data_IF_060235190035
#
_entry.id   IF_060235190035
#
_cell.length_a   1.000
_cell.length_b   1.000
_cell.length_c   1.000
_cell.angle_alpha   90.00
_cell.angle_beta   90.00
_cell.angle_gamma   90.00
#
_symmetry.space_group_name_H-M   'P 1'
#
loop_
_entity.id
_entity.type
_entity.pdbx_description
1 polymer ?
#
# COMPACT_ATOMS: atom_id res chain seq x y z
N UNK A 1 5.65 -25.96 15.12
CA UNK A 1 5.64 -25.60 13.76
C UNK A 1 5.80 -26.93 12.91
N UNK A 2 5.04 -27.71 13.03
CA UNK A 2 3.94 -28.80 12.47
C UNK A 2 5.25 -29.96 12.04
N UNK A 3 5.73 -29.88 13.06
CA UNK A 3 7.31 -31.19 12.68
C UNK A 3 6.93 -32.37 12.79
N UNK A 4 6.86 -33.45 11.85
CA UNK A 4 6.36 -34.76 12.69
C UNK A 4 7.97 -35.70 12.76
N UNK A 5 7.87 -36.15 13.55
CA UNK A 5 8.60 -37.00 13.98
C UNK A 5 8.13 -38.85 13.72
N UNK A 6 8.75 -39.64 13.05
CA UNK A 6 8.51 -41.00 13.62
C UNK A 6 9.43 -41.74 14.42
N UNK A 7 9.68 -42.65 15.09
CA UNK A 7 10.20 -43.21 16.18
C UNK A 7 9.83 -43.00 17.29
N UNK A 8 10.41 -43.73 18.82
CA UNK A 8 9.91 -44.35 19.67
C UNK A 8 10.47 -43.15 20.79
N UNK A 9 11.41 -42.35 20.41
CA UNK A 9 11.91 -41.38 20.95
C UNK A 9 12.21 -40.04 20.41
N UNK A 10 11.37 -39.10 20.52
CA UNK A 10 11.53 -37.72 19.82
C UNK A 10 13.12 -37.07 19.61
N UNK A 11 13.40 -36.11 18.98
CA UNK A 11 14.98 -35.68 19.27
C UNK A 11 14.83 -34.64 20.28
N UNK A 12 16.05 -34.65 20.98
CA UNK A 12 16.32 -33.51 22.30
C UNK A 12 15.80 -32.34 21.80
N UNK A 13 15.68 -31.84 20.20
CA UNK A 13 14.93 -30.58 19.75
C UNK A 13 15.34 -30.77 18.61
N UNK A 14 13.47 -29.82 18.38
CA UNK A 14 12.91 -30.11 16.94
C UNK A 14 13.99 -29.40 15.67
N UNK A 15 14.04 -30.08 14.54
CA UNK A 15 15.47 -29.37 14.04
C UNK A 15 14.83 -28.48 12.98
N UNK A 16 13.55 -28.09 13.44
CA UNK A 16 12.98 -26.96 12.01
C UNK A 16 13.13 -25.60 12.86
N UNK A 17 12.41 -25.79 14.35
CA UNK A 17 12.31 -24.54 15.06
C UNK A 17 13.31 -24.48 16.85
N UNK A 18 13.57 -25.56 16.85
CA UNK A 18 14.61 -25.58 17.90
C UNK A 18 13.57 -26.12 19.26
N UNK A 19 12.47 -26.06 19.24
CA UNK A 19 11.54 -26.44 20.43
C UNK A 19 12.27 -27.68 20.94
N UNK A 20 11.92 -27.84 22.00
CA UNK A 20 12.76 -28.53 23.45
C UNK A 20 11.55 -29.94 23.30
N UNK A 21 12.27 -31.20 23.68
CA UNK A 21 11.33 -32.22 23.75
C UNK A 21 9.95 -32.40 24.17
N UNK A 22 9.73 -31.60 25.32
CA UNK A 22 8.53 -31.84 26.03
C UNK A 22 7.58 -31.01 25.34
N UNK A 23 7.98 -30.31 24.57
CA UNK A 23 6.96 -29.67 23.55
C UNK A 23 6.50 -30.62 22.13
N UNK A 24 7.36 -31.79 22.29
CA UNK A 24 6.36 -32.62 21.43
C UNK A 24 5.29 -33.12 22.02
N UNK A 25 3.59 -33.39 21.11
CA UNK A 25 3.00 -34.31 21.51
C UNK A 25 2.70 -35.64 20.80
N UNK A 26 2.20 -37.05 21.34
CA UNK A 26 1.97 -37.93 20.82
C UNK A 26 0.82 -38.32 20.32
N UNK A 27 1.08 -38.19 18.71
CA UNK A 27 -0.28 -38.38 18.22
C UNK A 27 -0.87 -39.60 18.40
N UNK A 28 -1.75 -39.87 19.26
CA UNK A 28 -2.61 -41.31 19.83
C UNK A 28 -3.79 -41.20 19.16
N UNK A 29 -3.94 -41.53 18.11
CA UNK A 29 -5.02 -41.64 16.74
C UNK A 29 -5.13 -42.61 15.71
N UNK A 30 -5.95 -43.49 15.99
CA UNK A 30 -6.27 -44.54 15.08
C UNK A 30 -6.06 -44.16 13.85
N UNK A 31 -5.08 -44.48 12.78
CA UNK A 31 -5.43 -44.18 11.14
C UNK A 31 -6.91 -44.53 10.98
N UNK A 32 -7.79 -43.72 11.16
CA UNK A 32 -9.15 -43.49 10.21
C UNK A 32 -8.23 -42.85 8.98
N UNK A 33 -8.06 -44.02 7.88
CA UNK A 33 -8.62 -43.91 7.15
C UNK A 33 -8.90 -42.59 5.91
N UNK A 34 -8.59 -41.20 5.92
CA UNK A 34 -9.03 -39.99 5.73
C UNK A 34 -7.90 -40.07 4.80
N UNK A 35 -8.67 -40.77 3.43
CA UNK A 35 -7.81 -40.36 2.25
C UNK A 35 -8.06 -39.32 1.86
N UNK A 36 -6.74 -38.86 1.39
CA UNK A 36 -6.48 -37.38 1.01
C UNK A 36 -6.88 -36.23 2.09
N UNK A 37 -5.38 -35.55 2.92
CA UNK A 37 -5.05 -34.80 3.36
C UNK A 37 -3.44 -34.23 3.29
N UNK A 38 -2.80 -34.19 2.43
CA UNK A 38 -1.53 -34.06 2.26
C UNK A 38 -1.54 -33.04 0.73
N UNK A 39 -2.04 -31.86 0.99
CA UNK A 39 -2.01 -30.78 0.01
C UNK A 39 -2.13 -29.55 1.42
N UNK A 40 -1.27 -28.55 1.38
CA UNK A 40 -1.43 -27.19 1.99
C UNK A 40 -2.32 -26.54 1.46
N UNK A 41 -3.40 -26.60 1.54
CA UNK A 41 -4.37 -25.65 1.30
C UNK A 41 -5.22 -25.06 2.26
N UNK A 42 -4.98 -23.63 1.84
CA UNK A 42 -5.46 -22.53 2.34
C UNK A 42 -7.39 -22.33 1.93
N UNK A 43 -7.67 -22.26 3.17
CA UNK A 43 -8.92 -22.62 3.00
C UNK A 43 -9.68 -21.81 2.01
N UNK A 44 -9.44 -22.32 0.59
CA UNK A 44 -10.31 -21.55 -0.25
C UNK A 44 -11.68 -22.58 -0.61
N UNK A 45 -12.76 -21.91 -0.28
CA UNK A 45 -14.12 -22.62 -0.27
C UNK A 45 -14.41 -23.50 -1.09
N UNK A 46 -15.07 -24.57 -0.52
CA UNK A 46 -15.33 -25.68 -0.91
C UNK A 46 -16.92 -25.59 -2.19
N UNK A 47 -16.28 -24.90 -3.26
CA UNK A 47 -17.16 -24.96 -4.13
C UNK A 47 -16.72 -25.99 -5.44
N UNK A 48 -17.25 -27.03 -5.48
CA UNK A 48 -16.96 -28.42 -6.40
C UNK A 48 -16.00 -27.49 -7.54
N UNK A 49 -15.18 -28.31 -8.02
CA UNK A 49 -14.20 -28.26 -9.10
C UNK A 49 -15.18 -28.07 -10.17
N UNK A 50 -15.80 -27.20 -10.93
CA UNK A 50 -16.30 -27.82 -12.09
C UNK A 50 -15.79 -28.16 -13.20
N UNK A 51 -15.68 -29.22 -13.90
CA UNK A 51 -14.68 -29.20 -15.12
C UNK A 51 -13.25 -29.61 -15.42
N UNK A 52 -12.89 -30.32 -14.53
CA UNK A 52 -11.67 -31.27 -14.95
C UNK A 52 -12.04 -32.39 -16.46
N UNK A 53 -11.26 -32.10 -17.24
CA UNK A 53 -11.38 -32.96 -18.21
C UNK A 53 -11.35 -34.35 -18.31
N UNK A 54 -10.86 -34.64 -16.84
CA UNK A 54 -10.63 -36.21 -16.58
C UNK A 54 -11.57 -36.10 -14.90
N UNK A 55 -11.74 -37.42 -14.20
CA UNK A 55 -12.24 -37.54 -13.45
C UNK A 55 -11.45 -37.11 -11.66
N UNK A 56 -12.19 -36.32 -11.32
CA UNK A 56 -11.45 -35.63 -9.97
C UNK A 56 -10.32 -36.20 -9.40
N UNK A 57 -10.76 -38.13 -8.97
CA UNK A 57 -9.54 -38.99 -8.13
C UNK A 57 -8.23 -38.33 -8.83
N UNK A 58 -8.50 -38.07 -10.15
CA UNK A 58 -6.69 -38.25 -10.68
C UNK A 58 -6.22 -36.74 -10.51
N UNK A 59 -6.74 -35.84 -10.05
CA UNK A 59 -6.45 -34.35 -9.84
C UNK A 59 -5.42 -34.46 -8.75
N UNK A 60 -4.31 -33.58 -9.06
CA UNK A 60 -3.05 -33.27 -7.93
C UNK A 60 -2.88 -31.64 -8.19
N UNK A 61 -1.80 -31.29 -7.34
CA UNK A 61 -1.98 -30.18 -7.18
C UNK A 61 -0.10 -30.64 -7.09
N UNK A 62 1.17 -29.83 -8.33
CA UNK A 62 2.55 -30.14 -8.13
C UNK A 62 2.76 -28.57 -7.19
N UNK A 63 3.57 -28.21 -6.41
CA UNK A 63 4.61 -27.85 -5.49
C UNK A 63 5.74 -26.95 -6.20
N UNK A 64 5.93 -27.78 -7.14
CA UNK A 64 7.39 -27.80 -8.00
C UNK A 64 6.88 -27.50 -9.17
N UNK A 65 5.51 -27.00 -9.84
CA UNK A 65 4.94 -26.85 -10.83
C UNK A 65 4.44 -25.08 -10.93
N UNK A 66 5.14 -23.83 -11.06
CA UNK A 66 4.99 -22.94 -10.31
C UNK A 66 3.52 -22.58 -10.56
N UNK A 67 2.90 -22.56 -11.80
CA UNK A 67 2.15 -22.09 -12.55
C UNK A 67 0.61 -23.24 -12.51
N UNK A 68 1.08 -24.61 -12.65
CA UNK A 68 -0.02 -25.70 -12.41
C UNK A 68 -1.44 -25.32 -12.24
N UNK A 69 -1.34 -25.14 -11.06
CA UNK A 69 -2.95 -24.24 -10.05
C UNK A 69 -4.02 -23.40 -10.80
N UNK A 70 -2.54 -22.23 -11.25
CA UNK A 70 -3.45 -21.34 -11.90
C UNK A 70 -3.40 -21.33 -13.18
N UNK A 71 -2.83 -22.38 -13.91
CA UNK A 71 -3.55 -22.97 -15.40
C UNK A 71 -5.03 -23.58 -15.50
N UNK A 72 -4.70 -24.40 -14.55
CA UNK A 72 -5.93 -25.62 -14.04
C UNK A 72 -7.05 -24.20 -13.78
N UNK A 73 -6.65 -23.28 -12.64
CA UNK A 73 -8.54 -22.40 -12.44
C UNK A 73 -8.63 -21.38 -13.56
N UNK A 74 -7.83 -20.71 -14.60
CA UNK A 74 -7.87 -19.97 -15.62
C UNK A 74 -8.41 -21.15 -16.64
N UNK A 75 -8.17 -22.67 -16.79
CA UNK A 75 -8.82 -22.98 -18.08
C UNK A 75 -10.39 -23.15 -17.45
N UNK A 76 -10.55 -23.59 -16.15
CA UNK A 76 -11.94 -24.05 -15.89
C UNK A 76 -13.10 -22.57 -15.63
N UNK A 77 -11.71 -21.11 -15.56
CA UNK A 77 -13.04 -20.37 -15.04
C UNK A 77 -12.96 -19.29 -16.63
N UNK A 78 -12.16 -19.59 -17.41
CA UNK A 78 -12.41 -18.63 -18.88
C UNK A 78 -11.93 -17.42 -18.24
N UNK A 79 -11.48 -16.81 -17.70
CA UNK A 79 -10.95 -15.50 -17.02
C UNK A 79 -9.90 -15.62 -16.54
N UNK A 80 -9.32 -14.12 -16.03
CA UNK A 80 -7.96 -14.22 -15.42
C UNK A 80 -8.38 -14.18 -14.05
N UNK A 81 -7.36 -14.40 -13.26
CA UNK A 81 -7.59 -15.25 -11.66
C UNK A 81 -6.95 -13.70 -11.08
N UNK A 82 -7.68 -13.23 -10.16
CA UNK A 82 -7.53 -12.15 -9.19
C UNK A 82 -6.32 -12.41 -8.25
N UNK A 83 -5.82 -11.48 -7.88
CA UNK A 83 -4.92 -11.81 -6.20
C UNK A 83 -5.04 -10.48 -5.59
N UNK A 84 -5.41 -10.25 -4.90
CA UNK A 84 -4.91 -9.35 -3.51
C UNK A 84 -3.59 -8.89 -3.07
N UNK A 85 -3.41 -7.95 -2.90
CA UNK A 85 -2.22 -7.36 -2.15
C UNK A 85 -1.19 -7.32 -2.78
N UNK A 86 0.10 -6.87 -2.25
CA UNK A 86 1.21 -6.61 -3.25
C UNK A 86 1.68 -8.24 -3.53
N UNK A 87 2.84 -8.33 -4.20
CA UNK A 87 3.76 -9.15 -4.55
C UNK A 87 4.11 -9.75 -3.32
N UNK A 88 4.66 -11.47 -3.38
CA UNK A 88 5.51 -12.07 -2.57
C UNK A 88 6.48 -12.64 -3.47
N UNK A 89 6.91 -12.23 -4.51
CA UNK A 89 7.85 -12.44 -5.21
C UNK A 89 9.01 -11.95 -4.92
N UNK A 90 10.33 -12.16 -4.43
CA UNK A 90 11.70 -11.30 -3.93
C UNK A 90 11.86 -10.55 -5.00
N UNK A 91 12.11 -8.96 -4.20
CA UNK A 91 13.10 -8.55 -5.17
C UNK A 91 13.76 -7.49 -4.26
N UNK A 92 14.82 -6.60 -4.54
CA UNK A 92 15.69 -5.19 -3.76
C UNK A 92 14.47 -4.76 -3.46
N UNK A 93 14.46 -4.42 -1.89
CA UNK A 93 14.12 -3.52 -0.92
C UNK A 93 14.42 -3.02 0.25
N UNK A 94 13.50 -2.34 0.89
CA UNK A 94 14.14 -1.58 2.11
C UNK A 94 15.15 -2.08 3.25
N UNK A 95 15.00 -3.72 3.29
CA UNK A 95 15.52 -4.71 4.16
C UNK A 95 17.33 -4.71 3.82
N UNK A 96 17.46 -4.51 2.43
CA UNK A 96 18.70 -4.66 1.51
C UNK A 96 19.16 -3.29 2.18
N UNK A 97 18.95 -2.16 2.59
CA UNK A 97 19.51 -0.93 2.70
C UNK A 97 19.91 -0.93 4.55
N UNK A 98 20.86 -0.11 4.67
CA UNK A 98 21.21 0.23 6.25
C UNK A 98 21.18 1.72 6.36
N UNK A 99 21.09 1.68 8.07
CA UNK A 99 21.43 3.43 7.95
C UNK A 99 22.52 3.42 8.83
N UNK A 100 23.29 4.38 8.61
CA UNK A 100 24.76 4.63 9.10
C UNK A 100 24.63 6.00 10.29
N UNK A 101 24.50 5.17 11.16
CA UNK A 101 25.07 5.61 13.03
C UNK A 101 26.16 6.85 12.85
N UNK A 102 25.95 8.10 13.41
CA UNK A 102 27.12 8.68 13.92
C UNK A 102 27.23 8.49 15.48
N UNK A 103 28.16 8.51 15.45
CA UNK A 103 29.57 8.29 16.39
C UNK A 103 30.40 9.63 16.90
N UNK A 104 31.60 10.06 15.93
CA UNK A 104 32.47 11.17 16.47
C UNK A 104 32.50 11.92 15.62
N UNK A 105 32.47 11.31 14.14
CA UNK A 105 32.67 12.56 13.08
C UNK A 105 31.14 12.08 12.17
N UNK A 106 30.24 12.67 11.86
CA UNK A 106 29.86 13.64 13.14
C UNK A 106 29.28 13.06 14.31
N UNK A 107 29.19 13.66 15.41
CA UNK A 107 28.76 12.78 16.75
C UNK A 107 26.75 13.03 16.54
N UNK A 108 26.27 12.06 17.56
CA UNK A 108 24.49 12.08 17.52
C UNK A 108 24.24 13.08 17.90
N UNK A 109 23.19 13.26 17.76
CA UNK A 109 22.46 14.29 18.72
C UNK A 109 21.89 13.68 20.09
N UNK A 110 21.95 14.60 21.37
CA UNK A 110 21.31 13.78 22.57
C UNK A 110 19.92 13.29 22.50
N UNK A 111 19.72 12.27 23.10
CA UNK A 111 18.70 11.60 23.15
C UNK A 111 17.11 12.29 23.28
N UNK A 112 17.08 13.57 23.76
CA UNK A 112 16.13 14.03 23.97
C UNK A 112 16.12 15.59 23.34
N UNK A 113 17.04 15.72 22.19
CA UNK A 113 17.16 16.84 21.34
C UNK A 113 15.77 16.94 20.73
N UNK A 114 15.48 18.36 19.78
CA UNK A 114 14.32 18.45 19.46
C UNK A 114 14.56 17.95 18.11
N UNK A 115 14.08 17.16 17.02
CA UNK A 115 13.60 16.94 15.99
C UNK A 115 12.73 17.73 15.16
N UNK A 116 12.88 18.40 14.00
CA UNK A 116 11.65 18.73 12.70
C UNK A 116 11.29 17.46 11.99
N UNK A 117 10.38 16.97 12.04
CA UNK A 117 9.81 16.13 11.13
C UNK A 117 8.79 16.55 10.07
N UNK A 118 8.44 17.85 10.70
CA UNK A 118 7.58 18.85 9.26
C UNK A 118 7.59 18.56 8.21
N UNK A 119 6.69 18.36 7.17
CA UNK A 119 6.93 19.20 5.60
C UNK A 119 5.84 18.82 5.19
N UNK A 120 6.32 20.05 3.91
CA UNK A 120 5.19 20.57 3.10
C UNK A 120 4.90 20.15 1.79
N UNK A 121 3.55 19.73 1.41
CA UNK A 121 3.29 19.99 -0.16
C UNK A 121 2.96 20.93 -0.63
N UNK A 122 2.97 21.45 -1.64
CA UNK A 122 2.40 22.71 -2.37
C UNK A 122 3.17 24.04 -1.76
N UNK A 123 4.05 24.06 -1.58
CA UNK A 123 5.27 25.23 -1.15
C UNK A 123 4.77 25.97 -1.66
N UNK A 124 4.43 26.36 -2.99
CA UNK A 124 3.67 27.71 -3.89
C UNK A 124 2.41 27.59 -3.88
N UNK A 125 1.79 26.67 -3.73
CA UNK A 125 0.16 26.51 -3.63
C UNK A 125 -0.72 28.18 -2.13
N UNK A 126 -1.54 28.68 -2.96
CA UNK A 126 -2.16 29.65 -1.74
C UNK A 126 -2.36 29.07 -0.48
N UNK A 127 -2.63 27.50 -0.19
CA UNK A 127 -3.00 27.09 0.84
C UNK A 127 -2.16 25.87 0.88
N UNK A 128 -0.96 26.00 1.27
CA UNK A 128 -0.18 24.66 1.28
C UNK A 128 -0.69 23.68 2.47
N UNK A 129 -0.11 22.78 2.19
CA UNK A 129 -0.70 21.28 2.64
C UNK A 129 1.07 21.30 3.83
N UNK A 130 0.77 21.48 5.01
CA UNK A 130 2.31 21.56 5.81
C UNK A 130 1.55 20.10 6.96
N UNK A 131 2.13 18.75 6.48
CA UNK A 131 2.27 17.54 7.14
C UNK A 131 3.19 18.00 8.42
N UNK A 132 2.08 17.50 9.52
CA UNK A 132 3.27 17.88 10.67
C UNK A 132 3.56 16.09 11.19
N UNK A 133 3.08 15.15 10.51
CA UNK A 133 3.64 13.91 10.33
C UNK A 133 3.98 13.08 8.81
N UNK A 134 4.78 12.66 8.24
CA UNK A 134 5.77 12.91 7.26
C UNK A 134 5.43 11.41 7.09
N UNK A 135 4.41 11.00 7.38
CA UNK A 135 3.71 9.33 6.80
C UNK A 135 2.15 9.58 7.18
N UNK A 136 1.74 9.23 6.31
CA UNK A 136 0.40 9.47 6.29
C UNK A 136 -0.86 7.86 5.76
N UNK A 137 -1.78 7.90 6.11
CA UNK A 137 -2.88 7.14 5.00
C UNK A 137 -2.73 7.00 3.62
N UNK A 138 -2.47 6.19 2.59
CA UNK A 138 -2.80 6.13 1.58
C UNK A 138 -4.14 6.26 1.34
N UNK A 139 -4.60 5.61 0.15
CA UNK A 139 -5.75 5.68 -1.09
C UNK A 139 -5.97 4.35 -0.98
N UNK A 140 -7.29 4.44 0.13
CA UNK A 140 -7.85 3.22 -0.35
C UNK A 140 -9.75 3.49 -0.31
N UNK A 141 -10.18 2.55 -1.16
CA UNK A 141 -11.40 3.54 -1.01
C UNK A 141 -12.67 2.62 -0.53
N UNK A 142 -14.14 3.56 0.17
CA UNK A 142 -14.98 2.83 0.46
C UNK A 142 -15.65 1.86 -0.77
N UNK A 143 -15.47 0.76 -0.27
CA UNK A 143 -16.05 -0.55 -1.35
C UNK A 143 -15.29 -1.58 -1.09
N UNK A 144 -14.00 -1.04 -1.46
CA UNK A 144 -12.88 -1.84 -1.01
C UNK A 144 -12.63 -2.27 -0.16
N UNK A 145 -12.64 -1.24 0.75
CA UNK A 145 -12.78 -0.95 2.58
C UNK A 145 -14.33 -1.31 3.17
N UNK A 146 -14.37 -1.76 4.47
CA UNK A 146 -15.78 -1.67 4.73
C UNK A 146 -15.46 0.31 5.58
N UNK A 147 -16.83 0.39 6.22
CA UNK A 147 -16.89 2.07 6.72
C UNK A 147 -16.26 1.87 7.97
N UNK A 148 -16.03 1.14 8.59
CA UNK A 148 -15.58 1.01 10.03
C UNK A 148 -14.38 0.80 10.28
N UNK A 149 -13.27 0.05 9.09
CA UNK A 149 -11.97 0.41 9.29
C UNK A 149 -11.68 1.77 8.66
N UNK A 150 -12.59 2.20 7.55
CA UNK A 150 -12.37 3.81 6.67
C UNK A 150 -12.62 5.03 8.21
N UNK A 151 -13.57 4.47 8.86
CA UNK A 151 -13.72 5.55 9.97
C UNK A 151 -12.51 5.58 10.71
N UNK A 152 -12.47 4.25 11.48
CA UNK A 152 -10.91 3.95 12.33
C UNK A 152 -10.03 4.67 11.55
N UNK A 153 -9.07 4.37 10.99
CA UNK A 153 -8.05 4.79 9.93
C UNK A 153 -7.86 6.74 10.10
N UNK A 154 -9.25 7.29 9.83
CA UNK A 154 -9.61 8.56 9.72
C UNK A 154 -9.52 9.27 11.52
N UNK A 155 -10.21 8.59 12.01
CA UNK A 155 -9.79 8.93 13.63
C UNK A 155 -8.50 9.05 14.11
N UNK A 156 -8.09 7.36 13.64
CA UNK A 156 -5.98 6.76 14.51
C UNK A 156 -5.07 7.92 13.66
N UNK A 157 -5.75 7.84 12.42
CA UNK A 157 -4.81 8.75 11.71
C UNK A 157 -4.50 10.25 12.30
N UNK A 158 -6.19 11.00 12.59
CA UNK A 158 -5.88 12.43 13.32
C UNK A 158 -5.66 12.67 14.80
N UNK A 159 -5.75 11.42 15.54
CA UNK A 159 -5.07 11.10 16.69
C UNK A 159 -3.80 11.31 16.80
N UNK A 160 -3.23 11.05 15.81
CA UNK A 160 -1.57 10.98 15.74
C UNK A 160 -0.98 12.56 15.02
N UNK A 161 -2.19 13.12 14.64
CA UNK A 161 -1.76 14.24 13.48
C UNK A 161 -1.35 13.89 12.20
N UNK A 162 -1.55 12.78 11.57
CA UNK A 162 -1.28 12.40 10.38
C UNK A 162 -2.16 12.63 9.44
N UNK A 163 -2.40 12.48 7.99
CA UNK A 163 -2.94 13.23 7.23
C UNK A 163 -3.82 11.45 6.68
N UNK A 164 -5.34 11.64 5.75
CA UNK A 164 -5.58 10.57 5.60
C UNK A 164 -6.27 10.53 3.77
N UNK A 165 -6.17 9.98 3.57
CA UNK A 165 -6.87 9.94 1.61
C UNK A 165 -7.92 9.42 1.58
N UNK A 166 -8.91 9.75 0.62
CA UNK A 166 -9.91 9.45 0.16
C UNK A 166 -10.03 8.29 -0.22
N UNK A 167 -9.47 7.71 -1.52
CA UNK A 167 -8.90 6.50 -2.60
C UNK A 167 -10.51 6.78 -3.22
N UNK A 168 -10.35 5.74 -4.26
CA UNK A 168 -10.86 5.84 -5.69
C UNK A 168 -12.62 5.50 -5.25
N UNK A 169 -13.28 5.08 -4.24
CA UNK A 169 -14.45 5.05 -4.16
C UNK A 169 -15.68 6.72 -4.27
N UNK A 170 -14.92 8.10 -4.04
CA UNK A 170 -15.65 8.70 -3.70
C UNK A 170 -15.37 9.13 -1.96
N UNK A 171 -16.20 10.50 -1.54
CA UNK A 171 -15.68 10.81 0.02
C UNK A 171 -17.20 10.15 0.72
N UNK A 172 -16.52 9.11 1.79
CA UNK A 172 -17.24 8.99 2.80
C UNK A 172 -17.59 9.85 3.82
N UNK A 173 -18.67 10.48 4.11
CA UNK A 173 -18.82 11.52 5.03
C UNK A 173 -18.01 11.59 6.53
N UNK A 174 -18.27 10.50 6.86
CA UNK A 174 -17.90 9.87 8.29
C UNK A 174 -16.29 9.80 8.10
N UNK A 175 -15.80 9.69 7.70
CA UNK A 175 -14.43 9.04 7.33
C UNK A 175 -13.48 10.93 7.40
N UNK A 176 -14.61 11.44 6.37
CA UNK A 176 -13.83 12.90 6.19
C UNK A 176 -14.22 13.84 7.47
N UNK A 177 -14.91 13.67 7.95
CA UNK A 177 -15.12 14.51 9.12
C UNK A 177 -14.49 13.79 10.71
N UNK A 178 -13.73 12.38 10.53
CA UNK A 178 -12.90 12.18 11.60
C UNK A 178 -11.56 12.67 11.08
N UNK A 179 -11.29 13.07 9.59
CA UNK A 179 -9.85 13.28 9.44
C UNK A 179 -9.52 14.32 9.81
N UNK A 180 -8.01 14.51 10.62
CA UNK A 180 -7.51 15.80 10.24
C UNK A 180 -6.92 16.75 9.76
N UNK A 181 -6.52 15.84 8.26
CA UNK A 181 -5.92 16.58 7.23
C UNK A 181 -6.69 15.38 5.96
N UNK A 182 -7.17 15.79 5.06
CA UNK A 182 -8.14 14.62 3.97
C UNK A 182 -7.28 15.47 2.15
N UNK A 183 -7.11 14.35 1.75
CA UNK A 183 -6.35 13.99 0.75
C UNK A 183 -7.45 13.78 -0.37
N UNK A 184 -7.93 14.04 -1.18
CA UNK A 184 -8.82 14.05 -2.22
C UNK A 184 -8.13 13.34 -3.51
N UNK A 185 -8.78 11.65 -3.78
CA UNK A 185 -8.18 10.99 -4.98
C UNK A 185 -9.12 11.69 -6.58
N UNK A 186 -8.99 12.30 -7.05
CA UNK A 186 -9.70 12.80 -7.98
C UNK A 186 -9.37 11.39 -9.35
N UNK A 187 -10.85 11.46 -9.91
CA UNK A 187 -10.32 9.72 -10.66
C UNK A 187 -11.25 10.04 -12.02
N UNK A 188 -11.34 9.26 -12.88
CA UNK A 188 -12.11 9.63 -14.48
C UNK A 188 -13.49 9.36 -13.97
N UNK A 189 -13.88 8.65 -13.12
CA UNK A 189 -15.26 8.60 -12.64
C UNK A 189 -15.88 9.53 -12.30
N UNK A 190 -14.52 10.89 -11.33
CA UNK A 190 -14.98 11.82 -10.98
C UNK A 190 -16.35 11.63 -9.47
N UNK A 191 -16.07 10.46 -8.87
CA UNK A 191 -16.79 10.62 -7.87
C UNK A 191 -16.64 11.12 -6.58
N UNK A 192 -17.99 12.28 -5.87
CA UNK A 192 -17.69 12.83 -5.47
C UNK A 192 -16.59 14.47 -5.67
N UNK A 193 -16.58 14.58 -6.86
CA UNK A 193 -15.52 15.75 -7.39
C UNK A 193 -16.16 16.87 -7.67
N UNK A 194 -17.58 17.36 -6.70
CA UNK A 194 -18.01 18.84 -6.88
C UNK A 194 -17.02 19.85 -5.97
N UNK A 195 -17.41 21.32 -6.45
CA UNK A 195 -16.76 22.16 -5.89
C UNK A 195 -16.81 22.18 -4.26
N UNK A 196 -17.82 22.24 -3.96
CA UNK A 196 -17.89 22.58 -2.35
C UNK A 196 -17.24 21.27 -1.68
N UNK A 197 -16.86 19.60 -1.78
CA UNK A 197 -15.98 19.24 -1.84
C UNK A 197 -14.38 19.17 -1.89
N UNK A 198 -14.18 20.16 -3.25
CA UNK A 198 -12.56 20.01 -3.95
C UNK A 198 -12.42 21.20 -2.69
N UNK A 199 -13.24 22.33 -2.09
CA UNK A 199 -12.91 23.03 -1.37
C UNK A 199 -12.55 23.33 0.30
N UNK A 200 -13.42 21.99 0.56
CA UNK A 200 -13.29 21.61 1.86
C UNK A 200 -12.18 20.13 2.13
N UNK A 201 -11.48 19.66 1.08
CA UNK A 201 -10.21 19.25 1.60
C UNK A 201 -8.93 19.60 1.88
N UNK A 202 -8.10 19.03 1.78
CA UNK A 202 -6.75 19.74 2.04
C UNK A 202 -5.71 19.51 0.80
N UNK A 203 -6.07 19.00 0.57
CA UNK A 203 -5.37 18.92 -1.12
C UNK A 203 -6.23 17.94 -1.92
N UNK A 204 -5.47 18.05 -2.97
CA UNK A 204 -6.41 17.19 -4.41
C UNK A 204 -5.40 16.68 -5.07
N UNK A 205 -5.18 14.91 -5.11
CA UNK A 205 -4.77 13.89 -5.54
C UNK A 205 -5.31 13.40 -7.22
N UNK A 206 -5.04 13.46 -8.73
CA UNK A 206 -5.01 13.37 -9.55
C UNK A 206 -4.60 11.87 -9.61
N UNK A 207 -5.50 11.23 -9.79
CA UNK A 207 -4.97 9.40 -9.99
C UNK A 207 -4.44 8.90 -11.68
N UNK A 208 -3.63 8.57 -11.68
CA UNK A 208 -3.46 8.65 -13.46
C UNK A 208 -2.75 6.92 -13.16
N UNK A 209 -2.12 6.31 -11.78
CA UNK A 209 -2.26 5.16 -11.61
C UNK A 209 -2.05 4.67 -10.45
N UNK A 210 -1.77 3.52 -9.83
CA UNK A 210 -1.66 3.18 -8.66
C UNK A 210 -0.89 1.63 -8.85
N UNK A 211 0.39 1.12 -7.97
CA UNK A 211 0.74 -0.14 -7.70
C UNK A 211 0.96 -0.81 -8.90
N UNK A 212 0.89 -2.35 -8.73
CA UNK A 212 1.19 -3.03 -10.08
C UNK A 212 -0.05 -3.05 -11.09
N UNK A 213 -0.19 -1.68 -11.19
CA UNK A 213 -1.53 -1.49 -12.30
C UNK A 213 -1.38 -0.52 -13.45
N UNK A 214 -0.16 -0.44 -13.34
CA UNK A 214 -0.18 0.72 -14.49
C UNK A 214 -0.89 0.44 -16.26
N UNK A 215 -1.32 1.95 -15.95
CA UNK A 215 -2.84 1.49 -17.65
C UNK A 215 -3.53 0.95 -17.44
N UNK A 216 -4.37 0.19 -16.14
CA UNK A 216 -5.66 -0.29 -15.59
C UNK A 216 -5.98 0.66 -14.49
N UNK A 217 -7.45 0.76 -14.98
CA UNK A 217 -8.31 1.59 -13.86
C UNK A 217 -8.62 0.50 -12.63
N UNK A 218 -9.58 0.86 -11.60
CA UNK A 218 -9.72 0.28 -10.37
C UNK A 218 -11.01 -0.69 -11.10
N UNK A 219 -11.05 -1.87 -10.06
CA UNK A 219 -12.10 -2.61 -10.25
C UNK A 219 -12.86 -3.17 -8.84
N UNK A 220 -14.31 -3.06 -8.80
CA UNK A 220 -14.92 -3.52 -7.39
C UNK A 220 -15.75 -4.26 -7.68
N UNK A 221 -15.33 -5.32 -7.49
CA UNK A 221 -16.52 -6.59 -7.54
C UNK A 221 -17.93 -6.01 -7.38
N UNK A 222 -19.46 -6.96 -8.23
CA UNK A 222 -20.72 -6.61 -7.75
C UNK A 222 -20.55 -7.17 -6.52
N UNK A 223 -20.25 -8.35 -5.95
CA UNK A 223 -20.79 -8.87 -4.01
C UNK A 223 -20.50 -7.67 -3.20
N UNK A 224 -19.33 -6.77 -3.96
CA UNK A 224 -19.04 -5.54 -2.71
C UNK A 224 -20.11 -4.49 -3.60
N UNK A 225 -21.00 -4.41 -4.14
CA UNK A 225 -21.45 -3.13 -4.65
C UNK A 225 -22.66 -2.84 -3.52
N UNK A 226 -22.64 -2.54 -2.49
CA UNK A 226 -24.20 -2.68 -1.66
C UNK A 226 -25.14 -1.08 -2.70
N UNK A 227 -25.94 -1.07 -2.15
CA UNK A 227 -27.30 0.32 -2.58
C UNK A 227 -26.58 1.43 -2.45
N UNK A 228 -25.67 1.45 -1.19
CA UNK A 228 -25.25 2.86 -0.76
C UNK A 228 -23.82 3.33 -2.05
N UNK A 229 -23.27 1.89 -1.36
CA UNK A 229 -22.20 2.50 -2.20
C UNK A 229 -22.17 2.80 -4.31
N UNK A 230 -23.42 2.07 -4.83
CA UNK A 230 -24.20 2.46 -5.92
C UNK A 230 -24.66 3.51 -5.97
N UNK A 231 -25.05 3.81 -4.62
CA UNK A 231 -25.58 5.85 -4.91
C UNK A 231 -24.62 6.62 -4.77
N UNK A 232 -23.40 6.52 -4.07
CA UNK A 232 -21.83 7.14 -4.32
C UNK A 232 -21.63 7.26 -5.26
N UNK A 233 -21.66 5.94 -5.83
CA UNK A 233 -21.22 6.24 -7.44
C UNK A 233 -21.70 6.27 -8.48
N UNK A 234 -23.02 6.26 -8.36
CA UNK A 234 -23.81 6.49 -9.57
C UNK A 234 -24.13 5.41 -10.23
N UNK A 235 -23.95 4.12 -10.03
CA UNK A 235 -24.23 2.56 -10.33
C UNK A 235 -25.43 1.88 -9.79
N UNK A 236 -25.30 0.51 -10.26
CA UNK A 236 -26.62 -0.36 -10.04
C UNK A 236 -25.48 -0.83 -8.56
N UNK A 237 -26.49 -1.12 -7.45
CA UNK A 237 -25.79 -2.53 -6.63
C UNK A 237 -25.64 -3.99 -7.45
N UNK A 238 -25.14 -4.89 -6.78
CA UNK A 238 -25.00 -5.96 -7.39
C UNK A 238 -23.81 -6.64 -8.54
N UNK A 239 -23.61 -4.64 -9.21
CA UNK A 239 -22.71 -4.96 -10.70
C UNK A 239 -21.58 -4.23 -10.29
N UNK A 240 -20.23 -5.24 -10.93
CA UNK A 240 -19.18 -4.97 -11.45
C UNK A 240 -18.97 -3.16 -11.57
N UNK A 241 -18.04 -2.60 -11.05
CA UNK A 241 -17.62 -1.39 -11.10
C UNK A 241 -16.08 -1.27 -11.96
N UNK A 242 -16.38 -1.33 -13.02
CA UNK A 242 -14.91 -1.19 -13.75
C UNK A 242 -14.54 0.42 -14.05
N UNK A 243 -13.56 1.22 -13.63
CA UNK A 243 -12.95 2.38 -13.91
C UNK A 243 -11.95 2.16 -15.27
N UNK A 244 -12.24 3.63 -15.91
CA UNK A 244 -11.66 3.79 -16.94
C UNK A 244 -10.02 3.64 -17.01
N UNK A 245 -9.40 2.97 -17.67
CA UNK A 245 -7.65 2.96 -17.79
C UNK A 245 -7.25 4.42 -17.48
N UNK A 246 -7.98 5.73 -17.89
CA UNK A 246 -7.21 6.92 -17.75
C UNK A 246 -8.25 7.69 -18.28
N UNK A 247 -7.94 9.30 -17.83
CA UNK A 247 -8.98 9.80 -17.78
C UNK A 247 -9.62 9.88 -19.68
N UNK A 248 -10.76 10.24 -20.44
CA UNK A 248 -11.10 10.26 -21.51
C UNK A 248 -10.64 11.51 -22.14
N UNK A 249 -10.59 12.48 -21.75
CA UNK A 249 -10.06 13.89 -21.91
C UNK A 249 -8.54 13.93 -22.04
N UNK A 250 -7.66 13.41 -21.16
CA UNK A 250 -6.05 13.19 -21.51
C UNK A 250 -5.54 13.20 -22.97
N UNK A 251 -5.56 14.33 -23.80
CA UNK A 251 -4.63 13.45 -25.00
C UNK A 251 -2.97 13.42 -25.03
N UNK A 252 -2.75 14.65 -23.95
CA UNK A 252 -1.25 15.63 -23.96
C UNK A 252 -1.19 16.04 -22.69
N UNK A 253 0.21 16.34 -22.39
CA UNK A 253 0.58 16.59 -21.52
C UNK A 253 -0.18 18.27 -20.83
N UNK A 254 -0.44 19.05 -22.16
CA UNK A 254 -1.40 20.32 -22.22
C UNK A 254 -2.69 20.39 -21.42
N UNK A 255 -3.65 18.68 -21.72
CA UNK A 255 -4.47 18.36 -21.22
C UNK A 255 -4.14 18.59 -19.23
N UNK A 256 -3.22 17.70 -19.06
CA UNK A 256 -2.74 17.20 -18.15
C UNK A 256 -2.64 18.98 -17.01
N UNK A 257 -1.85 19.47 -18.10
CA UNK A 257 -2.09 20.89 -16.91
C UNK A 257 -3.25 21.68 -16.69
N UNK A 258 -4.16 21.63 -17.73
CA UNK A 258 -5.22 22.81 -17.62
C UNK A 258 -6.44 21.39 -16.67
N UNK A 259 -6.18 20.03 -16.22
CA UNK A 259 -6.53 19.64 -15.40
C UNK A 259 -5.96 19.78 -13.99
N UNK A 260 -4.98 19.72 -13.94
CA UNK A 260 -3.79 20.58 -12.52
C UNK A 260 -4.85 21.95 -12.23
N UNK A 261 -4.45 23.05 -13.67
CA UNK A 261 -4.88 24.82 -13.23
C UNK A 261 -6.32 24.78 -13.06
N UNK A 262 -7.27 23.66 -13.38
CA UNK A 262 -8.85 23.56 -13.04
C UNK A 262 -9.18 23.41 -11.73
N UNK A 263 -8.04 22.24 -11.21
CA UNK A 263 -8.71 21.84 -9.56
C UNK A 263 -7.76 22.65 -8.71
N UNK A 264 -6.69 23.27 -9.49
CA UNK A 264 -6.07 24.29 -8.75
C UNK A 264 -7.11 25.25 -8.33
N UNK A 265 -7.92 25.74 -9.05
CA UNK A 265 -8.82 26.82 -9.04
C UNK A 265 -9.88 26.62 -8.31
N UNK A 266 -10.44 25.42 -8.70
CA UNK A 266 -11.97 24.74 -7.72
C UNK A 266 -11.69 24.72 -6.45
N UNK A 267 -10.55 24.10 -6.01
CA UNK A 267 -10.37 23.89 -5.03
C UNK A 267 -9.68 25.04 -3.92
N UNK A 268 -9.89 26.59 -4.79
CA UNK A 268 -9.10 27.54 -3.85
C UNK A 268 -8.12 27.25 -3.56
N UNK A 269 -7.27 27.09 -4.73
CA UNK A 269 -5.91 27.23 -4.44
C UNK A 269 -5.12 26.09 -3.19
N UNK A 270 -5.70 25.06 -3.24
CA UNK A 270 -4.98 24.07 -2.30
C UNK A 270 -4.26 23.40 -3.51
N UNK A 271 -2.94 22.53 -3.08
CA UNK A 271 -2.23 21.52 -3.18
C UNK A 271 -2.84 20.70 -4.36
N UNK A 272 -2.26 20.78 -5.48
CA UNK A 272 -2.61 19.66 -6.50
C UNK A 272 -1.52 18.68 -6.85
N UNK A 273 -1.80 17.39 -6.55
CA UNK A 273 -0.82 16.32 -7.34
C UNK A 273 -1.24 15.30 -7.97
N UNK A 274 -0.14 14.46 -8.46
CA UNK A 274 -0.60 13.73 -9.86
C UNK A 274 0.02 12.27 -8.99
N UNK A 275 -0.46 11.48 -8.97
CA UNK A 275 -0.36 9.98 -8.89
C UNK A 275 -0.02 8.79 -9.98
N UNK A 276 0.97 8.43 -10.16
CA UNK A 276 1.24 7.61 -11.13
C UNK A 276 1.88 6.08 -10.54
N UNK A 277 1.76 5.12 -11.23
CA UNK A 277 2.30 3.86 -10.82
C UNK A 277 3.83 3.63 -11.71
N UNK A 278 4.77 2.98 -11.17
CA UNK A 278 5.93 2.86 -11.06
C UNK A 278 5.96 2.44 -12.78
N UNK A 279 5.64 2.82 -13.75
CA UNK A 279 5.77 1.86 -15.19
C UNK A 279 6.57 2.94 -16.03
N UNK A 280 6.55 3.73 -16.77
CA UNK A 280 7.89 4.18 -17.64
C UNK A 280 7.92 5.41 -16.81
N UNK A 281 8.38 5.53 -15.34
CA UNK A 281 8.69 6.91 -14.65
C UNK A 281 9.03 8.16 -15.49
N UNK A 282 10.21 8.09 -16.01
CA UNK A 282 11.17 9.33 -16.63
C UNK A 282 9.92 9.82 -17.43
N UNK A 283 9.15 9.21 -18.67
CA UNK A 283 8.35 9.39 -19.71
C UNK A 283 7.15 10.35 -18.84
N UNK A 284 6.72 9.05 -17.84
CA UNK A 284 5.54 9.98 -17.12
C UNK A 284 5.94 11.07 -15.98
N UNK A 285 7.07 11.50 -15.76
CA UNK A 285 7.26 12.31 -15.01
C UNK A 285 7.48 13.35 -15.93
N UNK A 286 7.73 13.78 -16.99
CA UNK A 286 8.10 14.24 -17.99
C UNK A 286 6.57 15.32 -18.42
N UNK A 287 5.61 14.65 -18.35
CA UNK A 287 4.24 14.98 -18.48
C UNK A 287 3.71 15.83 -17.29
N UNK A 288 3.77 14.93 -15.31
CA UNK A 288 3.63 15.54 -15.10
C UNK A 288 4.55 17.13 -14.46
N UNK A 289 6.07 16.77 -14.89
CA UNK A 289 6.92 18.17 -14.51
C UNK A 289 6.11 19.37 -15.71
N UNK A 290 5.83 19.00 -17.00
CA UNK A 290 5.54 19.80 -17.55
C UNK A 290 3.36 20.70 -17.32
N UNK A 291 3.35 19.72 -16.75
CA UNK A 291 1.29 20.00 -15.70
C UNK A 291 1.91 21.08 -14.80
N UNK A 292 3.23 20.99 -14.14
CA UNK A 292 3.34 22.07 -12.88
C UNK A 292 2.24 21.45 -11.75
N UNK A 293 2.11 20.15 -11.02
CA UNK A 293 1.25 20.12 -9.71
C UNK A 293 2.42 20.22 -8.92
N UNK A 294 1.75 20.85 -7.18
CA UNK A 294 2.83 20.85 -6.55
C UNK A 294 2.94 19.41 -5.64
N UNK A 295 2.80 18.33 -5.87
CA UNK A 295 3.50 17.20 -5.50
C UNK A 295 3.21 16.15 -6.53
N UNK A 296 4.01 15.16 -6.76
CA UNK A 296 3.99 14.01 -7.43
C UNK A 296 3.95 12.52 -6.42
N UNK A 297 3.02 11.53 -6.34
CA UNK A 297 3.22 10.55 -5.86
C UNK A 297 3.86 9.54 -7.15
N UNK A 298 4.28 8.64 -6.41
CA UNK A 298 5.07 7.59 -7.39
C UNK A 298 4.72 6.29 -6.26
N UNK A 299 3.73 5.59 -6.78
CA UNK A 299 3.50 4.07 -6.56
C UNK A 299 4.44 2.83 -6.70
N UNK A 300 5.11 1.65 -6.31
CA UNK A 300 6.02 1.01 -6.41
C UNK A 300 5.77 -0.49 -6.61
N UNK A 301 6.39 -1.16 -7.00
CA UNK A 301 5.97 -2.83 -7.02
C UNK A 301 5.40 -3.22 -5.64
N UNK A 302 5.94 -2.84 -4.73
CA UNK A 302 5.35 -3.34 -3.52
C UNK A 302 3.93 -2.61 -2.92
N UNK A 303 3.10 -1.66 -3.60
CA UNK A 303 1.92 -1.33 -4.15
C UNK A 303 1.25 -2.69 -4.23
N UNK A 304 -0.09 -2.78 -4.38
CA UNK A 304 -1.45 -3.35 -4.99
C UNK A 304 -2.24 -2.90 -4.42
N UNK A 305 -3.73 -3.46 -4.93
CA UNK A 305 -5.06 -3.42 -4.49
C UNK A 305 -5.39 -4.76 -3.80
N UNK A 306 -6.79 -4.05 -3.32
CA UNK A 306 -7.61 -5.17 -3.26
C UNK A 306 -7.94 -6.17 -4.00
N UNK A 307 -8.29 -6.03 -5.28
CA UNK A 307 -8.53 -6.76 -6.62
C UNK A 307 -7.71 -6.28 -7.39
N UNK A 308 -6.99 -7.34 -8.20
CA UNK A 308 -5.90 -7.10 -9.38
C UNK A 308 -5.82 -8.32 -10.21
N UNK A 309 -5.41 -8.44 -11.48
CA UNK A 309 -5.25 -9.78 -11.96
C UNK A 309 -4.19 -10.33 -11.59
N UNK A 310 -3.84 -11.54 -11.46
CA UNK A 310 -2.25 -12.43 -10.63
C UNK A 310 -1.53 -11.81 -11.58
N UNK A 311 -1.19 -12.22 -12.63
CA UNK A 311 -0.49 -12.26 -13.72
C UNK A 311 0.15 -10.78 -14.05
N UNK A 312 -0.92 -9.83 -13.81
CA UNK A 312 -0.37 -8.49 -14.04
C UNK A 312 0.53 -8.25 -12.83
N UNK A 313 -0.08 -8.06 -11.79
CA UNK A 313 0.61 -7.56 -10.74
C UNK A 313 2.14 -8.33 -10.49
N UNK A 314 2.14 -9.69 -10.49
CA UNK A 314 3.48 -10.33 -10.98
C UNK A 314 4.56 -9.99 -11.63
N UNK A 315 3.92 -9.52 -12.83
CA UNK A 315 4.76 -8.75 -14.08
C UNK A 315 5.09 -7.47 -14.45
N UNK A 316 4.62 -6.53 -13.73
CA UNK A 316 4.43 -5.22 -13.85
C UNK A 316 4.81 -4.41 -12.57
N UNK A 317 5.21 -3.03 -13.10
CA UNK A 317 5.84 -1.89 -12.57
C UNK A 317 7.57 -2.09 -11.65
N UNK A 318 7.89 -1.21 -11.36
CA UNK A 318 9.62 -0.85 -11.14
C UNK A 318 9.37 -1.20 -9.32
N UNK A 319 10.52 -1.62 -8.67
CA UNK A 319 10.71 -1.89 -7.22
C UNK A 319 10.45 -0.41 -6.63
N UNK A 320 10.03 -0.59 -5.21
CA UNK A 320 9.96 0.70 -4.81
C UNK A 320 11.49 1.65 -4.63
N UNK A 321 12.80 1.13 -4.21
CA UNK A 321 13.25 1.35 -3.78
C UNK A 321 14.46 1.93 -5.52
N UNK A 322 13.86 1.22 -6.49
CA UNK A 322 14.53 1.73 -8.02
C UNK A 322 13.54 3.18 -8.21
N UNK A 323 11.99 3.13 -7.93
CA UNK A 323 11.47 3.66 -8.42
C UNK A 323 11.56 5.46 -7.72
N UNK A 324 11.85 5.40 -6.52
CA UNK A 324 12.00 6.61 -6.12
C UNK A 324 13.44 6.97 -6.24
N UNK A 325 14.71 6.17 -6.47
CA UNK A 325 15.33 7.14 -6.79
C UNK A 325 15.45 7.11 -8.41
N UNK A 326 15.15 6.69 -8.99
CA UNK A 326 14.76 7.23 -10.67
C UNK A 326 13.67 8.55 -10.69
N UNK A 327 13.00 8.61 -10.12
CA UNK A 327 11.93 9.59 -9.54
C UNK A 327 13.22 11.05 -9.20
N UNK A 328 14.00 10.94 -8.36
CA UNK A 328 14.62 11.53 -7.83
C UNK A 328 15.24 12.06 -8.58
N UNK A 329 16.11 11.30 -9.37
CA UNK A 329 17.08 11.41 -10.16
C UNK A 329 17.00 12.83 -11.20
N UNK A 330 15.95 12.24 -12.29
CA UNK A 330 14.91 13.00 -13.18
C UNK A 330 14.27 14.56 -12.40
N UNK A 331 13.79 14.30 -11.40
CA UNK A 331 13.60 15.66 -10.84
C UNK A 331 14.82 16.47 -10.65
N UNK A 332 15.70 15.77 -10.36
CA UNK A 332 16.97 16.91 -9.97
C UNK A 332 17.73 17.34 -11.10
N UNK A 333 17.56 16.56 -12.12
CA UNK A 333 18.34 16.31 -13.40
C UNK A 333 17.23 17.97 -14.23
N UNK A 334 16.24 18.00 -13.58
CA UNK A 334 14.76 19.30 -14.10
C UNK A 334 14.73 20.26 -13.36
N UNK A 335 16.09 20.17 -12.48
CA UNK A 335 15.67 20.79 -11.20
C UNK A 335 14.31 21.06 -10.81
N UNK A 336 13.40 20.21 -10.58
CA UNK A 336 12.10 20.65 -10.11
C UNK A 336 11.92 20.60 -8.98
N UNK A 337 11.25 21.92 -8.27
CA UNK A 337 11.26 21.79 -6.92
C UNK A 337 9.57 21.25 -6.07
N UNK A 338 8.94 20.05 -7.15
CA UNK A 338 7.98 19.95 -6.79
C UNK A 338 8.19 18.83 -6.04
N UNK A 339 7.15 18.69 -4.88
CA UNK A 339 7.17 17.67 -3.94
C UNK A 339 7.38 16.23 -4.35
N UNK A 340 8.18 15.37 -3.74
CA UNK A 340 8.39 13.72 -4.17
C UNK A 340 7.59 13.01 -3.10
N UNK A 341 6.33 12.20 -3.57
CA UNK A 341 5.42 11.20 -2.38
C UNK A 341 6.07 10.20 -2.58
N UNK A 342 6.55 9.17 -2.10
CA UNK A 342 6.37 7.69 -1.80
C UNK A 342 5.39 6.39 -1.62
N UNK A 343 5.15 5.53 -2.13
CA UNK A 343 4.17 4.46 -1.52
C UNK A 343 4.61 3.63 -2.32
N UNK A 344 3.97 2.35 -2.21
CA UNK A 344 4.31 0.88 -2.20
C UNK A 344 5.28 0.30 -1.70
N UNK A 345 4.63 -0.52 -0.52
CA UNK A 345 5.29 -1.26 -0.01
C UNK A 345 6.24 -1.37 1.53
N UNK A 346 6.29 -0.17 1.50
CA UNK A 346 6.66 0.92 2.86
C UNK A 346 5.91 0.18 3.80
N UNK A 347 6.53 0.13 5.53
CA UNK A 347 5.42 -0.44 6.43
C UNK A 347 5.82 0.01 7.80
N UNK A 348 7.45 0.20 8.14
CA UNK A 348 8.03 0.65 9.47
C UNK A 348 8.65 1.70 9.19
N UNK A 349 8.90 2.32 10.42
CA UNK A 349 9.65 3.45 10.00
C UNK A 349 10.93 3.65 9.61
N UNK A 350 11.92 2.34 9.86
CA UNK A 350 13.32 2.05 9.14
C UNK A 350 12.63 2.17 7.65
N UNK A 351 11.71 1.90 7.30
CA UNK A 351 12.10 2.13 5.31
C UNK A 351 11.39 3.26 5.25
N UNK A 352 10.85 4.28 5.91
CA UNK A 352 10.11 5.88 5.85
C UNK A 352 11.23 6.91 6.15
N UNK A 353 12.66 6.04 7.11
CA UNK A 353 13.46 6.78 7.16
C UNK A 353 14.62 6.75 5.59
N UNK A 354 14.49 5.85 5.44
CA UNK A 354 15.49 5.43 4.13
C UNK A 354 15.19 5.87 3.07
N UNK A 355 13.47 5.69 2.92
CA UNK A 355 12.82 6.73 1.57
C UNK A 355 13.18 8.09 2.22
N UNK A 356 13.18 8.65 3.00
CA UNK A 356 13.58 10.16 3.46
C UNK A 356 14.74 10.68 2.79
N UNK A 357 15.75 9.81 3.33
CA UNK A 357 17.31 9.95 3.28
C UNK A 357 17.40 9.76 0.99
N UNK A 358 16.90 8.52 0.50
CA UNK A 358 16.53 8.58 -0.61
C UNK A 358 16.20 9.94 -1.52
N UNK A 359 15.28 11.11 -0.91
CA UNK A 359 14.67 11.88 -1.35
C UNK A 359 13.50 12.45 -1.51
N UNK A 360 12.64 11.41 -0.32
CA UNK A 360 10.96 11.13 -0.81
C UNK A 360 10.92 12.71 0.60
N UNK A 361 10.09 13.40 -0.06
CA UNK A 361 9.31 14.44 0.79
C UNK A 361 8.89 14.02 1.64
N UNK A 362 7.54 12.73 1.21
CA UNK A 362 6.66 12.31 2.51
C UNK A 362 6.46 10.66 1.47
N UNK A 363 5.64 10.11 2.88
CA UNK A 363 4.94 8.58 2.37
C UNK A 363 4.35 8.60 2.57
N UNK A 364 3.26 7.75 1.65
CA UNK A 364 2.33 7.28 2.26
C UNK A 364 2.02 5.70 1.92
N UNK A 365 1.18 5.71 3.00
CA UNK A 365 0.87 4.12 3.37
C UNK A 365 -0.15 3.61 3.49
N UNK A 366 -0.77 1.83 2.87
CA UNK A 366 -1.98 1.95 3.17
C UNK A 366 -1.97 0.33 4.03
N UNK A 367 -0.89 -0.85 3.60
CA UNK A 367 -1.50 -1.98 4.31
C UNK A 367 -0.88 -1.94 5.45
N UNK A 368 -0.06 -0.89 6.44
CA UNK A 368 0.71 -1.27 7.45
C UNK A 368 -0.31 -0.36 8.87
N UNK A 369 -0.83 0.70 8.25
CA UNK A 369 -1.96 1.32 8.74
C UNK A 369 -3.36 -0.20 8.85
N UNK A 370 -3.36 -0.53 7.95
CA UNK A 370 -4.82 -1.47 8.12
C UNK A 370 -4.12 -2.71 9.13
N UNK A 371 -3.11 -3.19 9.27
CA UNK A 371 -2.34 -4.12 9.98
C UNK A 371 -2.63 -3.31 11.24
N UNK A 372 -2.20 -2.35 11.36
CA UNK A 372 -2.13 -1.74 12.54
C UNK A 372 -3.89 -1.80 13.04
N UNK A 373 -4.79 -1.75 12.55
CA UNK A 373 -6.34 -1.47 12.55
C UNK A 373 -6.65 -3.02 13.14
N UNK A 374 -6.77 -4.10 11.84
CA UNK A 374 -7.08 -5.13 12.47
C UNK A 374 -6.81 -6.35 11.24
N UNK A 375 -5.98 -5.73 10.13
CA UNK A 375 -6.05 -6.80 9.04
C UNK A 375 -4.93 -7.97 9.30
N UNK A 376 -5.40 -9.33 9.06
CA UNK A 376 -4.13 -10.63 9.02
C UNK A 376 -4.02 -10.80 8.04
N UNK A 377 -3.90 -10.07 6.47
CA UNK A 377 -3.30 -10.27 5.60
C UNK A 377 -3.72 -11.93 5.38
N UNK A 378 -5.23 -12.45 5.39
CA UNK A 378 -5.70 -13.48 4.71
C UNK A 378 -5.75 -13.30 3.14
N UNK A 379 -5.57 -12.38 2.21
CA UNK A 379 -4.86 -12.03 0.89
C UNK A 379 -6.53 -12.39 0.06
N UNK A 380 -7.35 -12.18 0.69
CA UNK A 380 -8.82 -12.61 0.32
C UNK A 380 -9.69 -11.32 -0.34
N UNK A 381 -9.06 -10.09 0.03
CA UNK A 381 -9.55 -8.68 0.25
C UNK A 381 -10.83 -8.44 -1.30
N UNK A 382 -10.46 -9.47 -2.45
CA UNK A 382 -11.21 -9.41 -3.63
C UNK A 382 -12.68 -10.11 -3.34
N UNK A 383 -12.81 -11.40 -2.16
CA UNK A 383 -13.58 -11.70 -2.46
C UNK A 383 -14.69 -10.75 -1.73
N UNK A 384 -14.73 -10.50 -0.85
CA UNK A 384 -16.00 -9.56 0.26
C UNK A 384 -16.08 -10.35 1.33
N UNK A 385 -15.00 -11.66 1.46
CA UNK A 385 -15.30 -12.51 2.62
C UNK A 385 -14.53 -12.20 4.04
N UNK A 386 -13.60 -11.06 4.23
CA UNK A 386 -12.35 -10.61 5.14
C UNK A 386 -13.13 -10.42 6.27
N UNK A 387 -13.02 -11.69 7.47
CA UNK A 387 -13.29 -12.27 8.31
C UNK A 387 -12.87 -11.17 9.38
N UNK A 388 -11.88 -10.49 9.72
CA UNK A 388 -11.87 -9.21 10.31
C UNK A 388 -12.29 -7.75 9.90
N UNK A 389 -12.97 -7.93 9.44
CA UNK A 389 -14.41 -6.61 9.09
C UNK A 389 -13.66 -5.98 8.17
N UNK A 390 -12.22 -5.75 7.68
CA UNK A 390 -11.62 -5.03 6.98
C UNK A 390 -12.04 -4.21 5.70
N UNK A 391 -11.87 -5.54 4.69
CA UNK A 391 -12.54 -5.83 3.33
C UNK A 391 -13.40 -6.24 3.21
N UNK A 392 -14.82 -6.32 3.56
CA UNK A 392 -16.06 -6.76 3.13
C UNK A 392 -16.93 -5.77 3.54
N UNK A 393 -17.96 -6.03 2.49
CA UNK A 393 -19.57 -5.17 2.75
C UNK A 393 -20.49 -6.03 3.81
N UNK A 394 -20.52 -7.18 3.92
CA UNK A 394 -20.83 -8.48 4.55
C UNK A 394 -20.94 -7.54 6.23
N UNK A 395 -22.42 -7.66 7.09
CA UNK A 395 -22.75 -6.88 7.80
C UNK A 395 -22.56 -7.51 9.52
N UNK A 396 -22.43 -8.59 9.16
CA UNK A 396 -22.11 -9.39 10.24
C UNK A 396 -20.73 -9.60 10.35
N UNK A 397 -19.79 -9.63 9.00
CA UNK A 397 -17.96 -9.43 9.39
C UNK A 397 -17.77 -8.08 9.46
N UNK A 398 -18.57 -7.21 9.16
CA UNK A 398 -18.41 -5.30 9.53
C UNK A 398 -18.05 -5.40 10.76
N UNK A 399 -18.99 -5.77 11.74
CA UNK A 399 -19.63 -5.78 13.38
C UNK A 399 -18.37 -6.48 14.15
N UNK A 400 -17.55 -7.49 12.95
CA UNK A 400 -16.30 -8.02 13.88
C UNK A 400 -15.40 -6.82 14.41
N UNK A 401 -15.10 -5.61 13.53
CA UNK A 401 -14.13 -4.47 13.29
C UNK A 401 -14.99 -3.22 14.65
N UNK A 402 -14.00 -3.25 15.87
CA UNK A 402 -14.45 -2.33 16.69
C UNK A 402 -13.81 -1.03 16.64
N UNK A 403 -14.48 0.33 15.99
CA UNK A 403 -13.67 1.22 15.53
C UNK A 403 -13.17 1.95 16.45
N UNK A 404 -12.90 2.41 17.54
CA UNK A 404 -12.37 2.92 18.85
C UNK A 404 -10.76 2.33 18.89
N UNK A 405 -11.16 0.78 19.21
CA UNK A 405 -9.98 0.34 19.68
C UNK A 405 -8.97 -0.18 18.09
N UNK A 406 -9.85 0.31 16.77
CA UNK A 406 -8.77 -0.23 15.75
C UNK A 406 -8.62 1.16 15.83
N UNK A 407 -8.82 2.63 15.83
CA UNK A 407 -8.23 4.03 15.96
C UNK A 407 -6.96 3.95 16.67
N UNK A 408 -7.36 3.55 18.02
CA UNK A 408 -6.19 3.41 19.12
C UNK A 408 -5.57 2.86 18.46
N UNK A 409 -5.37 1.91 18.00
CA UNK A 409 -3.93 0.98 17.58
C UNK A 409 -3.46 1.49 16.17
N UNK A 410 -4.50 2.37 15.83
CA UNK A 410 -3.68 3.41 14.37
C UNK A 410 -3.03 4.38 14.62
N UNK A 411 -3.73 5.30 15.74
CA UNK A 411 -3.30 6.06 16.17
C UNK A 411 -1.28 5.90 17.24
N UNK A 412 -1.22 4.81 18.18
CA UNK A 412 -0.45 4.10 18.66
C UNK A 412 0.72 3.41 17.49
N UNK A 413 0.02 3.07 16.30
CA UNK A 413 1.62 3.28 15.44
C UNK A 413 1.87 4.58 14.63
N UNK A 414 1.09 5.27 14.32
CA UNK A 414 1.83 6.57 13.85
C UNK A 414 2.60 7.12 15.18
N UNK A 415 2.27 7.16 16.38
CA UNK A 415 2.63 7.81 17.36
C UNK A 415 4.31 7.49 17.55
N UNK A 416 4.20 6.15 17.59
CA UNK A 416 5.47 5.60 17.72
C UNK A 416 6.72 5.17 16.45
N UNK A 417 5.69 5.48 14.94
CA UNK A 417 6.53 5.85 14.01
C UNK A 417 7.32 6.88 13.99
N UNK A 418 6.73 8.03 14.57
CA UNK A 418 7.11 9.54 14.77
C UNK A 418 8.18 9.23 15.57
N UNK A 419 8.34 8.84 17.00
CA UNK A 419 9.20 9.01 17.82
C UNK A 419 10.37 8.13 17.39
N UNK A 420 10.25 6.62 16.32
CA UNK A 420 11.18 6.51 16.05
C UNK A 420 11.94 7.28 14.46
N UNK A 421 11.18 7.60 14.09
CA UNK A 421 11.89 8.93 12.93
C UNK A 421 12.66 9.88 13.75
N UNK A 422 12.19 10.47 14.69
CA UNK A 422 13.39 11.17 15.65
C UNK A 422 14.44 10.62 16.12
N UNK A 423 14.50 9.46 16.38
CA UNK A 423 15.23 8.74 16.96
C UNK A 423 16.53 8.48 15.42
N UNK A 424 15.97 7.86 14.40
CA UNK A 424 16.87 7.53 13.32
C UNK A 424 17.71 9.21 13.07
N UNK A 425 17.00 10.12 12.88
CA UNK A 425 17.21 11.54 12.85
C UNK A 425 18.43 11.98 14.21
N UNK A 426 18.33 11.52 15.16
CA UNK A 426 19.01 11.89 16.38
C UNK A 426 20.82 10.95 15.92
N UNK A 427 20.32 9.89 15.70
CA UNK A 427 21.78 8.85 15.90
C UNK A 427 22.47 9.33 14.23
N UNK A 428 21.65 10.00 13.87
CA UNK A 428 22.53 10.25 12.29
C UNK A 428 23.14 11.65 12.62
N UNK A 429 23.07 12.73 12.87
CA UNK A 429 23.30 13.75 13.79
C UNK A 429 22.97 15.22 13.34
N UNK A 430 21.28 14.52 12.68
CA UNK A 430 20.34 15.42 12.09
C UNK A 430 19.50 16.45 13.19
N UNK A 431 19.62 17.34 13.41
CA UNK A 431 18.05 18.34 14.03
C UNK A 431 16.55 18.36 13.20
N UNK A 432 16.63 18.08 11.73
CA UNK A 432 15.32 17.65 11.10
C UNK A 432 15.96 16.33 10.35
N UNK A 433 14.32 15.85 9.97
CA UNK A 433 14.41 14.53 9.74
C UNK A 433 14.61 14.51 7.70
N UNK A 434 14.45 15.58 7.48
CA UNK A 434 15.09 16.02 5.84
C UNK A 434 15.67 16.72 5.83
N UNK A 435 17.24 16.32 6.80
CA UNK A 435 18.62 16.11 6.37
C UNK A 435 19.28 14.82 6.56
N UNK A 436 18.66 13.88 6.58
CA UNK A 436 18.85 12.57 5.89
C UNK A 436 18.83 12.96 4.59
N UNK A 437 20.28 12.51 4.03
CA UNK A 437 20.52 11.75 3.11
C UNK A 437 21.16 10.44 2.50
N UNK A 438 21.32 9.95 1.53
CA UNK A 438 22.25 8.72 0.93
C UNK A 438 23.61 9.15 1.13
N UNK A 439 24.17 9.42 1.81
CA UNK A 439 25.22 9.74 2.64
C UNK A 439 24.94 9.14 4.27
N UNK A 440 24.03 9.09 4.48
CA UNK A 440 23.59 8.46 5.94
C UNK A 440 22.86 7.13 5.61
N UNK A 441 23.33 6.18 4.17
CA UNK A 441 22.72 5.21 3.99
C UNK A 441 24.08 4.00 3.38
N UNK A 442 24.06 2.97 3.65
CA UNK A 442 24.58 2.20 2.72
C UNK A 442 23.73 0.78 2.30
N UNK A 443 24.37 -0.17 1.60
CA UNK A 443 23.72 -1.73 1.11
C UNK A 443 24.41 -2.30 1.13
N UNK A 444 23.42 -3.91 1.64
CA UNK A 444 24.01 -4.95 1.18
C UNK A 444 23.96 -5.67 0.10
N UNK A 445 23.39 -5.27 -0.55
CA UNK A 445 22.70 -5.39 -2.13
C UNK A 445 23.47 -4.85 -3.20
N UNK A 446 24.68 -5.32 -4.21
CA UNK A 446 25.29 -5.17 -5.33
C UNK A 446 24.50 -4.31 -6.05
N UNK A 447 22.85 -4.88 -6.02
CA UNK A 447 22.19 -4.68 -7.67
C UNK A 447 21.55 -2.98 -7.06
N UNK A 448 21.72 -2.84 -5.63
CA UNK A 448 21.12 -1.84 -5.26
C UNK A 448 21.82 -0.38 -5.43
N UNK A 449 23.50 -0.95 -4.74
CA UNK A 449 24.56 -0.22 -4.90
C UNK A 449 24.94 0.58 -6.26
N UNK A 450 24.51 -1.00 -7.66
CA UNK A 450 24.94 -0.56 -9.01
C UNK A 450 23.90 0.22 -9.75
N UNK A 451 22.59 0.32 -9.09
CA UNK A 451 21.60 0.87 -9.90
C UNK A 451 21.01 1.99 -9.36
N UNK A 452 21.75 2.73 -7.74
CA UNK A 452 21.30 3.79 -6.95
C UNK A 452 22.44 4.20 -6.68
N UNK A 453 22.14 5.79 -5.94
CA UNK A 453 23.40 6.38 -5.48
C UNK A 453 23.72 5.93 -3.69
N UNK A 454 23.17 4.55 -3.46
CA UNK A 454 23.53 4.24 -2.03
C UNK A 454 24.76 3.82 -2.37
N UNK A 455 25.82 3.51 -1.73
CA UNK A 455 27.11 2.89 -1.80
C UNK A 455 26.54 1.41 -0.67
N UNK A 456 27.85 0.66 -1.50
CA UNK A 456 27.44 -0.76 -0.57
C UNK A 456 28.68 -0.09 0.72
N UNK A 457 27.90 -1.30 1.21
CA UNK A 457 28.65 -1.51 2.96
C UNK A 457 30.19 -2.13 2.63
#
# INVERSE_FOLDING_TARGET
>A
CGYIWEGETPPVQCPVCRAATDKFVEMTGEREKSENQASGRSPGNGAARPGLAYDDAYGRSDPGCRYMDLIHEMAVKGKSVSGAMGTQMAMPGWDDILLLGAQLNPPPLADDAPVCVSTVLGKHAKRPLVLKHPVYVSHMSFGALSREVKIALAKGSAMAGAAMCSGEGGILPEERNEAFQYIFEYVPNRYSATQENLRRVSAVEIKIGQGTKPGMGGHLPGEKVTPEIAELRGRKPGEDIQSPSGFPELKGKEDLKKMVDMLRRESDGRPVGIKIAAGRIERDLEFCVYAEPDFITIDGRGGATGSSPLLLREASSVPTVYALHRARKYLDSVRSDISLVITGGLRVSADFAKAIAMGADAVAVATAPLMAAACQQYRICGTGRCPAGVATQDPELRKRLKIDQAAERVANYFRVTLEELKMFARITGHSRLHELSVDDLCTVSREISEFTSIPHA
#
